data_IF_508745822922
#
_entry.id   IF_508745822922
#
_cell.length_a   1.000
_cell.length_b   1.000
_cell.length_c   1.000
_cell.angle_alpha   90.00
_cell.angle_beta   90.00
_cell.angle_gamma   90.00
#
_symmetry.space_group_name_H-M   'P 1'
#
loop_
_entity.id
_entity.type
_entity.pdbx_description
1 polymer ?
#
# COMPACT_ATOMS: atom_id res chain seq x y z
N UNK A 1 -5.33 51.24 -35.20
CA UNK A 1 -4.17 51.74 -35.07
C UNK A 1 -3.70 52.27 -33.71
N UNK A 2 -1.89 51.50 -33.04
CA UNK A 2 -1.02 51.21 -33.26
C UNK A 2 -0.22 52.41 -32.89
N UNK A 3 1.23 52.45 -32.46
CA UNK A 3 1.89 51.25 -31.70
C UNK A 3 2.82 52.24 -30.87
N UNK A 4 3.35 52.31 -29.92
CA UNK A 4 3.18 50.96 -28.75
C UNK A 4 4.82 50.82 -27.98
N UNK A 5 5.04 50.15 -26.95
CA UNK A 5 6.49 49.95 -26.32
C UNK A 5 6.59 51.28 -25.49
N UNK A 6 7.64 51.25 -24.49
CA UNK A 6 8.46 50.18 -23.73
C UNK A 6 8.71 51.07 -22.64
N UNK A 7 9.53 50.73 -21.37
CA UNK A 7 9.19 49.73 -20.35
C UNK A 7 9.88 49.27 -19.23
N UNK A 8 9.96 48.23 -18.20
CA UNK A 8 10.89 48.44 -16.86
C UNK A 8 10.54 48.65 -15.83
N UNK A 9 10.02 47.41 -15.43
CA UNK A 9 10.58 47.59 -13.65
C UNK A 9 10.28 48.58 -12.85
N UNK A 10 10.05 47.88 -11.62
CA UNK A 10 9.17 46.93 -10.65
C UNK A 10 8.72 47.13 -9.28
N UNK A 11 7.64 46.41 -8.62
CA UNK A 11 7.52 46.06 -7.48
C UNK A 11 6.15 45.35 -7.08
N UNK A 12 5.84 44.11 -6.64
CA UNK A 12 5.12 44.11 -5.69
C UNK A 12 3.64 44.55 -6.02
N UNK A 13 2.63 44.08 -6.54
CA UNK A 13 1.89 42.86 -5.48
C UNK A 13 1.63 41.74 -6.48
N UNK A 14 2.17 40.49 -6.42
CA UNK A 14 1.84 39.24 -6.66
C UNK A 14 0.81 38.87 -5.60
N UNK A 15 -0.60 39.18 -5.47
CA UNK A 15 -1.68 38.17 -4.27
C UNK A 15 -0.91 37.25 -4.40
N UNK A 16 -0.39 36.60 -3.45
CA UNK A 16 -0.67 35.28 -3.17
C UNK A 16 -1.64 34.55 -3.10
N UNK A 17 -2.60 34.53 -3.93
CA UNK A 17 -3.64 33.18 -4.22
C UNK A 17 -2.84 31.91 -4.59
N UNK A 18 -2.06 31.42 -3.19
CA UNK A 18 -2.23 30.32 -2.83
C UNK A 18 -3.22 29.80 -2.28
N UNK A 19 -4.64 29.48 -3.65
CA UNK A 19 -5.45 28.74 -2.90
C UNK A 19 -5.01 27.65 -2.53
N UNK A 20 -5.92 27.20 -1.50
CA UNK A 20 -5.41 26.11 -0.17
C UNK A 20 -5.29 24.90 -1.07
N UNK A 21 -4.98 24.46 -1.77
CA UNK A 21 -4.58 23.41 -2.29
C UNK A 21 -4.99 21.89 -1.37
N UNK A 22 -6.04 21.34 -1.05
CA UNK A 22 -6.30 20.62 -0.45
C UNK A 22 -5.55 19.02 -0.65
N UNK A 23 -4.59 18.94 0.34
CA UNK A 23 -4.03 17.56 -0.30
C UNK A 23 -5.11 16.23 0.06
N UNK A 24 -4.46 15.84 -1.12
CA UNK A 24 -5.40 14.18 -1.08
C UNK A 24 -4.29 13.61 -0.41
N UNK A 25 -4.49 13.18 0.76
CA UNK A 25 -4.07 12.65 1.77
C UNK A 25 -3.35 11.13 1.32
N UNK A 26 -4.46 10.29 0.44
CA UNK A 26 -4.53 8.74 0.12
C UNK A 26 -5.41 8.52 -0.78
N UNK A 27 -4.97 8.57 -2.08
CA UNK A 27 -5.92 8.42 -2.97
C UNK A 27 -5.79 6.67 -3.43
N UNK A 28 -7.25 6.22 -3.14
CA UNK A 28 -7.49 4.82 -2.95
C UNK A 28 -8.26 4.19 -4.56
N UNK A 29 -7.53 3.94 -5.17
CA UNK A 29 -8.29 3.31 -6.38
C UNK A 29 -8.45 1.65 -6.40
N UNK A 30 -9.29 1.37 -5.56
CA UNK A 30 -9.40 -0.01 -5.32
C UNK A 30 -10.45 -0.90 -6.01
N UNK A 31 -10.21 -1.92 -6.64
CA UNK A 31 -10.78 -2.21 -8.03
C UNK A 31 -11.26 -1.47 -8.96
N UNK A 32 -10.37 -0.23 -9.33
CA UNK A 32 -10.75 0.52 -10.35
C UNK A 32 -9.50 0.96 -11.30
N UNK A 33 -8.80 0.57 -11.07
CA UNK A 33 -7.46 0.52 -11.71
C UNK A 33 -7.80 -0.24 -12.72
N UNK A 34 -7.52 -0.02 -14.18
CA UNK A 34 -7.54 -0.28 -15.54
C UNK A 34 -5.82 0.05 -16.26
N UNK A 35 -4.93 0.27 -15.63
CA UNK A 35 -3.77 0.88 -17.02
C UNK A 35 -3.69 1.97 -17.11
N UNK A 36 -3.41 2.65 -18.13
CA UNK A 36 -3.01 4.16 -18.65
C UNK A 36 -3.39 4.13 -20.48
N UNK A 37 -3.27 5.44 -20.51
CA UNK A 37 -4.06 5.81 -21.91
C UNK A 37 -2.61 6.51 -22.73
N UNK A 38 -1.85 6.42 -22.11
CA UNK A 38 -0.04 6.55 -22.23
C UNK A 38 -0.15 7.97 -21.74
N UNK A 39 -0.81 8.75 -20.51
CA UNK A 39 -0.74 9.83 -19.64
C UNK A 39 -1.54 9.62 -18.52
N UNK A 40 -2.50 9.34 -18.47
CA UNK A 40 -3.31 9.50 -17.19
C UNK A 40 -4.28 8.46 -17.14
N UNK A 41 -4.12 8.19 -15.79
CA UNK A 41 -5.13 6.45 -15.21
C UNK A 41 -6.21 6.23 -16.09
N UNK A 42 -6.19 4.88 -16.63
CA UNK A 42 -7.62 4.67 -16.85
C UNK A 42 -8.37 4.17 -16.05
N UNK A 43 -9.18 3.97 -15.67
CA UNK A 43 -10.36 2.99 -14.82
C UNK A 43 -11.09 1.92 -15.54
N UNK A 44 -11.48 1.14 -14.68
CA UNK A 44 -12.05 -0.04 -15.57
C UNK A 44 -14.08 0.45 -15.69
N UNK A 45 -14.07 1.67 -15.43
CA UNK A 45 -15.01 2.66 -16.01
C UNK A 45 -14.72 2.64 -17.80
N UNK A 46 -13.43 2.79 -18.09
CA UNK A 46 -13.31 3.54 -18.90
C UNK A 46 -13.27 4.79 -19.00
N UNK A 47 -13.07 5.59 -17.73
CA UNK A 47 -13.12 7.05 -17.64
C UNK A 47 -11.51 7.28 -17.16
N UNK A 48 -11.00 8.32 -17.88
CA UNK A 48 -9.09 8.69 -17.47
C UNK A 48 -9.03 9.62 -16.76
N UNK A 49 -9.05 8.97 -15.28
CA UNK A 49 -8.00 10.02 -14.04
C UNK A 49 -7.30 10.55 -14.43
N UNK A 50 -7.10 11.88 -14.57
CA UNK A 50 -6.19 12.95 -15.18
C UNK A 50 -5.43 13.09 -13.76
N UNK A 51 -3.99 13.82 -13.96
CA UNK A 51 -3.46 14.33 -13.04
C UNK A 51 -3.84 15.06 -12.17
N UNK A 52 -3.72 14.94 -10.53
CA UNK A 52 -4.13 14.96 -9.57
C UNK A 52 -2.92 16.20 -8.63
N UNK A 53 -2.66 17.17 -8.61
CA UNK A 53 -1.44 17.97 -8.30
C UNK A 53 -1.25 17.98 -6.98
N UNK A 54 -1.98 17.52 -5.84
CA UNK A 54 -2.14 17.34 -4.32
C UNK A 54 -2.28 16.37 -3.43
N UNK A 55 -1.89 15.14 -4.43
CA UNK A 55 -2.07 13.96 -3.98
C UNK A 55 -0.54 13.55 -3.34
N UNK A 56 -0.46 13.09 -2.07
CA UNK A 56 0.45 12.42 -1.28
C UNK A 56 0.60 11.35 -1.35
N UNK A 57 -0.39 10.18 -1.30
CA UNK A 57 -0.20 8.63 -1.44
C UNK A 57 -1.04 8.24 -2.39
N UNK A 58 -0.88 7.44 -3.26
CA UNK A 58 -1.96 6.38 -4.05
C UNK A 58 -1.90 4.72 -3.62
N UNK A 59 -2.83 4.66 -3.18
CA UNK A 59 -2.93 3.16 -3.45
C UNK A 59 -4.08 2.42 -4.13
N UNK A 60 -3.31 1.53 -5.20
CA UNK A 60 -3.87 0.65 -6.14
C UNK A 60 -4.52 -0.96 -5.05
N UNK A 61 -5.75 -1.34 -5.66
CA UNK A 61 -5.47 -2.90 -5.74
C UNK A 61 -5.85 -2.94 -6.65
N UNK A 62 -5.36 -4.84 -6.99
CA UNK A 62 -5.55 -5.84 -8.52
C UNK A 62 -6.78 -5.82 -8.45
N UNK A 63 -7.76 -4.90 -9.53
CA UNK A 63 -9.16 -5.79 -9.60
C UNK A 63 -9.26 -6.87 -10.45
N UNK A 64 -8.03 -6.94 -11.49
CA UNK A 64 -7.49 -8.39 -12.32
C UNK A 64 -6.86 -9.35 -11.58
N UNK A 65 -8.21 -10.34 -10.92
CA UNK A 65 -7.81 -11.01 -10.37
C UNK A 65 -6.92 -12.38 -11.20
N UNK A 66 -5.95 -12.30 -10.39
CA UNK A 66 -4.27 -13.27 -10.86
C UNK A 66 -3.46 -13.28 -12.12
N UNK A 67 -3.35 -11.38 -12.25
CA UNK A 67 -2.61 -10.40 -13.31
C UNK A 67 -1.44 -10.30 -12.63
N UNK A 68 -0.21 -10.14 -13.24
CA UNK A 68 1.04 -9.67 -13.15
C UNK A 68 1.49 -8.12 -13.32
N UNK A 69 1.40 -7.31 -12.95
CA UNK A 69 1.71 -5.80 -13.13
C UNK A 69 2.83 -6.00 -13.87
N UNK A 70 2.88 -5.20 -15.11
CA UNK A 70 4.39 -4.71 -15.75
C UNK A 70 5.23 -3.96 -15.18
N UNK A 71 6.13 -4.11 -15.73
CA UNK A 71 6.83 -3.14 -15.44
C UNK A 71 6.65 -1.79 -15.90
N UNK A 72 6.36 -1.39 -16.72
CA UNK A 72 5.42 -0.12 -17.26
C UNK A 72 3.79 0.11 -16.47
N UNK A 73 3.51 -0.85 -15.92
CA UNK A 73 2.06 0.01 -15.25
C UNK A 73 3.23 0.53 -13.74
N UNK A 74 3.68 -0.30 -13.38
CA UNK A 74 4.16 0.12 -12.11
C UNK A 74 5.34 1.86 -12.17
N UNK A 75 5.71 1.80 -13.74
CA UNK A 75 6.42 2.80 -13.66
C UNK A 75 5.54 3.74 -13.95
N UNK A 76 4.33 3.62 -14.68
CA UNK A 76 3.10 4.72 -15.08
C UNK A 76 2.36 5.52 -13.68
N UNK A 77 2.35 4.08 -13.04
CA UNK A 77 1.84 4.69 -11.34
C UNK A 77 2.74 5.47 -10.78
N UNK A 78 3.82 5.59 -10.94
CA UNK A 78 5.06 6.33 -10.59
C UNK A 78 5.10 7.48 -11.18
N UNK A 79 5.04 7.64 -12.63
CA UNK A 79 5.09 9.16 -13.15
C UNK A 79 3.93 9.69 -13.08
N UNK A 80 2.22 9.37 -13.03
CA UNK A 80 1.20 9.63 -12.60
C UNK A 80 1.74 10.55 -11.58
N UNK A 81 2.03 9.57 -10.45
CA UNK A 81 2.03 10.25 -9.16
C UNK A 81 3.17 11.62 -8.91
N UNK A 82 4.17 11.08 -9.35
CA UNK A 82 5.39 12.63 -8.78
C UNK A 82 5.21 13.78 -10.07
N UNK A 83 4.01 13.81 -10.35
CA UNK A 83 3.26 15.56 -11.25
C UNK A 83 2.81 15.96 -10.29
N UNK A 84 2.36 15.36 -8.79
CA UNK A 84 2.11 15.60 -7.60
C UNK A 84 3.01 16.19 -7.14
N UNK A 85 3.59 17.57 -7.11
CA UNK A 85 4.92 17.74 -5.42
C UNK A 85 4.54 17.17 -4.45
N UNK A 86 3.90 17.34 -3.81
CA UNK A 86 3.34 15.97 -2.61
C UNK A 86 3.43 14.84 -2.28
N UNK A 87 3.50 14.09 -3.99
CA UNK A 87 3.53 13.12 -3.67
C UNK A 87 4.43 12.32 -3.08
N UNK A 88 4.73 11.21 -2.16
CA UNK A 88 5.59 10.43 -1.36
C UNK A 88 5.54 8.76 -1.27
N UNK A 89 4.30 8.37 -1.72
CA UNK A 89 4.29 6.75 -1.51
C UNK A 89 2.86 6.31 -2.89
N UNK A 90 3.54 5.31 -3.09
CA UNK A 90 2.61 4.29 -4.06
C UNK A 90 2.57 2.66 -3.18
N UNK A 91 1.57 2.61 -3.18
CA UNK A 91 0.78 0.98 -2.80
C UNK A 91 -0.14 0.21 -3.67
N UNK A 92 0.85 -1.00 -3.51
CA UNK A 92 0.16 -2.10 -4.34
C UNK A 92 -0.30 -3.21 -3.61
N UNK A 93 -1.46 -2.66 -3.37
CA UNK A 93 -2.37 -3.48 -2.40
C UNK A 93 -2.65 -4.83 -3.15
N UNK A 94 -2.55 -6.04 -2.26
CA UNK A 94 -3.03 -7.26 -2.96
C UNK A 94 -2.62 -7.59 -5.04
N UNK A 95 -1.76 -6.66 -5.51
CA UNK A 95 -0.88 -6.90 -6.90
C UNK A 95 0.18 -7.93 -6.64
N UNK A 96 0.20 -8.79 -7.68
CA UNK A 96 0.91 -9.53 -8.23
C UNK A 96 2.12 -8.63 -8.50
N UNK A 97 3.46 -8.99 -8.40
CA UNK A 97 4.83 -7.69 -8.88
C UNK A 97 5.71 -8.12 -9.65
N UNK A 98 6.07 -7.50 -10.84
CA UNK A 98 6.93 -7.84 -11.66
C UNK A 98 8.24 -7.89 -11.02
N UNK A 99 8.97 -9.40 -11.28
CA UNK A 99 10.15 -9.68 -10.94
C UNK A 99 10.98 -8.90 -10.17
N UNK A 100 11.38 -7.91 -11.18
CA UNK A 100 12.45 -6.70 -11.16
C UNK A 100 11.55 -5.43 -12.01
N UNK A 101 12.08 -4.44 -11.78
CA UNK A 101 12.33 -3.27 -12.70
C UNK A 101 13.29 -2.84 -13.12
N UNK A 102 13.78 -2.48 -14.45
CA UNK A 102 15.43 -1.74 -15.15
C UNK A 102 15.60 -0.86 -14.23
N UNK A 103 16.27 -0.69 -14.03
CA UNK A 103 16.69 1.16 -13.16
C UNK A 103 17.78 2.47 -14.30
N UNK A 104 17.01 2.06 -15.22
CA UNK A 104 16.93 2.74 -16.40
C UNK A 104 15.89 3.49 -16.89
N UNK A 105 14.45 2.44 -16.78
CA UNK A 105 12.87 3.42 -16.61
C UNK A 105 12.34 3.87 -15.17
N UNK A 106 13.05 3.71 -13.86
CA UNK A 106 12.92 4.59 -12.73
C UNK A 106 13.01 5.76 -13.16
N UNK A 107 11.69 6.73 -13.39
CA UNK A 107 12.05 8.08 -12.87
C UNK A 107 13.44 8.25 -11.51
N UNK A 108 14.19 9.81 -12.42
CA UNK A 108 15.32 10.37 -11.97
C UNK A 108 14.59 11.28 -10.20
N UNK A 109 13.35 11.67 -10.83
CA UNK A 109 12.57 12.13 -9.65
C UNK A 109 12.37 11.52 -8.52
N UNK A 110 11.75 10.30 -8.68
CA UNK A 110 10.91 8.90 -7.52
C UNK A 110 12.41 8.82 -6.87
N UNK A 111 13.50 8.65 -7.29
CA UNK A 111 14.90 8.67 -6.49
C UNK A 111 15.25 9.69 -5.71
N UNK A 112 15.23 10.92 -6.52
CA UNK A 112 15.09 12.39 -5.88
C UNK A 112 14.76 12.60 -4.54
N UNK A 113 13.67 12.37 -4.76
CA UNK A 113 12.62 12.78 -3.82
C UNK A 113 11.90 11.79 -2.58
N UNK A 114 13.06 10.63 -2.70
CA UNK A 114 12.82 9.09 -2.19
C UNK A 114 11.42 8.51 -2.15
N UNK A 115 10.90 8.62 -3.56
CA UNK A 115 8.98 7.85 -3.20
C UNK A 115 9.38 6.52 -2.81
N UNK A 116 8.04 6.16 -2.21
CA UNK A 116 8.14 4.67 -1.17
C UNK A 116 7.42 3.87 -2.31
N UNK A 117 7.61 3.17 -2.48
CA UNK A 117 6.73 2.23 -3.31
C UNK A 117 6.61 1.01 -2.90
N UNK A 118 5.32 0.21 -1.98
CA UNK A 118 5.62 -0.21 -1.51
C UNK A 118 4.21 -1.73 -1.82
N UNK A 119 4.73 -3.10 -1.49
CA UNK A 119 3.39 -4.43 -1.90
C UNK A 119 3.33 -4.76 -0.71
N UNK A 120 2.08 -4.59 0.21
CA UNK A 120 1.34 -5.16 1.26
C UNK A 120 1.29 -6.46 0.94
N UNK A 121 1.04 -7.04 -0.21
CA UNK A 121 1.06 -8.42 -0.14
C UNK A 121 1.99 -9.23 -0.16
N UNK A 122 3.28 -8.25 -0.46
CA UNK A 122 4.52 -9.58 -0.72
C UNK A 122 5.46 -9.10 0.50
N UNK A 123 4.80 -7.89 1.41
CA UNK A 123 5.52 -7.37 2.68
C UNK A 123 7.07 -7.12 2.15
N UNK A 124 7.35 -6.08 0.91
CA UNK A 124 8.33 -6.04 0.45
C UNK A 124 8.03 -4.40 -0.43
N UNK A 125 9.12 -3.63 -0.29
CA UNK A 125 9.35 -2.15 -0.95
C UNK A 125 10.32 -1.84 -2.24
N UNK A 126 10.00 -1.41 -3.23
CA UNK A 126 11.12 -1.49 -4.57
C UNK A 126 12.24 -0.63 -3.85
N UNK A 127 13.24 -1.38 -4.00
CA UNK A 127 14.84 0.18 -4.56
C UNK A 127 14.50 0.07 -5.51
N UNK A 128 14.15 1.61 -5.77
CA UNK A 128 14.76 2.65 -6.74
C UNK A 128 15.85 3.21 -7.20
N UNK A 129 16.77 2.50 -6.82
CA UNK A 129 18.21 2.50 -7.00
C UNK A 129 18.32 1.17 -7.99
N UNK A 130 17.76 0.00 -7.56
CA UNK A 130 18.58 -0.87 -8.46
C UNK A 130 17.54 -1.79 -8.79
N UNK A 131 15.98 -1.54 -8.58
CA UNK A 131 14.90 -2.27 -9.19
C UNK A 131 14.48 -3.51 -8.19
N UNK A 132 14.89 -3.75 -7.76
CA UNK A 132 14.83 -4.89 -6.77
C UNK A 132 13.53 -4.84 -6.01
N UNK A 133 13.02 -5.89 -5.66
CA UNK A 133 12.18 -5.81 -4.35
C UNK A 133 13.02 -6.29 -3.45
N UNK A 134 12.72 -5.67 -2.10
CA UNK A 134 13.54 -6.26 -0.88
C UNK A 134 12.18 -6.10 0.47
N UNK A 135 13.14 -6.85 1.17
CA UNK A 135 12.46 -6.88 2.22
C UNK A 135 12.91 -5.40 3.55
N UNK A 136 12.37 -5.13 4.38
CA UNK A 136 12.55 -4.19 5.14
C UNK A 136 13.65 -4.76 5.96
N UNK A 137 14.97 -4.22 6.01
CA UNK A 137 16.05 -4.45 7.14
C UNK A 137 15.87 -3.50 8.16
N UNK A 138 15.29 -1.90 7.89
CA UNK A 138 15.50 -1.05 9.60
C UNK A 138 14.17 -0.66 9.57
N UNK A 139 13.67 -0.50 10.85
CA UNK A 139 13.32 0.12 12.41
C UNK A 139 11.94 1.06 11.34
N UNK A 140 12.28 2.44 10.36
CA UNK A 140 11.80 3.03 9.41
C UNK A 140 10.84 2.58 8.43
N UNK A 141 11.70 1.82 7.60
CA UNK A 141 10.84 1.25 6.47
C UNK A 141 9.95 0.20 7.51
N UNK A 142 10.04 -0.80 8.16
CA UNK A 142 9.13 -1.49 8.95
C UNK A 142 8.00 -0.48 9.57
N UNK A 143 8.43 0.69 10.26
CA UNK A 143 7.38 1.50 10.36
C UNK A 143 6.20 2.16 9.57
N UNK A 144 6.89 2.33 8.30
CA UNK A 144 5.73 2.72 6.72
C UNK A 144 4.97 1.83 6.84
N UNK A 145 5.67 0.27 6.55
CA UNK A 145 4.96 -0.63 6.07
C UNK A 145 3.62 -0.88 6.77
N UNK A 146 3.92 -0.63 8.30
CA UNK A 146 3.25 -1.41 9.35
C UNK A 146 2.01 -0.16 9.59
N UNK A 147 1.90 1.25 8.91
CA UNK A 147 1.03 2.51 8.77
C UNK A 147 -0.02 2.14 7.31
N UNK A 148 0.03 1.02 7.04
CA UNK A 148 -1.15 0.71 6.47
C UNK A 148 -1.62 -0.76 6.66
N UNK A 149 -2.10 -1.10 5.78
CA UNK A 149 -2.97 -2.48 5.67
C UNK A 149 -2.23 -3.46 5.23
N UNK A 150 -1.60 -4.53 5.93
CA UNK A 150 -0.67 -5.44 5.55
C UNK A 150 -2.07 -6.62 4.78
N UNK A 151 -1.51 -7.40 4.35
CA UNK A 151 -2.55 -8.72 3.68
C UNK A 151 -2.04 -9.99 3.71
N UNK A 152 -2.74 -11.30 4.02
CA UNK A 152 -1.86 -12.41 4.01
C UNK A 152 -3.38 -13.11 3.29
N UNK A 153 -3.62 -13.48 2.23
CA UNK A 153 -3.79 -13.79 1.09
C UNK A 153 -3.91 -15.36 0.68
N UNK A 154 -5.09 -16.05 1.17
CA UNK A 154 -5.25 -17.59 0.93
C UNK A 154 -4.37 -18.04 -0.78
N UNK A 155 -4.84 -17.44 -1.59
CA UNK A 155 -4.17 -17.71 -2.63
C UNK A 155 -2.64 -17.20 -2.86
N UNK A 156 -1.88 -16.71 -2.29
CA UNK A 156 -0.51 -16.32 -1.85
C UNK A 156 0.21 -17.42 -1.64
N UNK A 157 0.64 -17.80 -2.15
CA UNK A 157 2.43 -18.87 -1.73
C UNK A 157 2.30 -18.68 -0.39
N UNK A 158 3.23 -19.85 0.34
CA UNK A 158 3.86 -19.91 1.78
C UNK A 158 4.92 -18.92 1.91
N UNK A 159 5.64 -19.16 0.58
CA UNK A 159 6.89 -17.89 0.96
C UNK A 159 6.48 -16.52 1.25
N UNK A 160 5.01 -16.05 0.32
CA UNK A 160 4.61 -14.69 0.26
C UNK A 160 4.17 -14.53 2.02
N UNK A 161 2.94 -15.49 2.51
CA UNK A 161 2.50 -15.33 3.60
C UNK A 161 3.42 -15.10 5.00
N UNK A 162 4.38 -16.14 4.52
CA UNK A 162 5.42 -16.28 5.31
C UNK A 162 6.12 -14.59 5.65
N UNK A 163 6.67 -14.45 4.42
CA UNK A 163 7.40 -12.83 4.26
C UNK A 163 6.81 -11.94 5.20
N UNK A 164 5.37 -11.77 5.36
CA UNK A 164 4.39 -10.69 5.94
C UNK A 164 4.19 -11.53 7.23
N UNK A 165 3.94 -12.63 7.65
CA UNK A 165 4.11 -13.04 9.23
C UNK A 165 5.75 -12.19 9.47
N UNK A 166 6.85 -12.68 9.33
CA UNK A 166 7.92 -12.18 9.30
C UNK A 166 7.53 -10.35 9.95
N UNK A 167 7.79 -9.62 8.75
CA UNK A 167 7.15 -8.37 8.86
C UNK A 167 6.07 -7.91 10.26
N UNK A 168 5.30 -8.85 10.53
CA UNK A 168 4.25 -8.25 11.53
C UNK A 168 5.06 -9.18 13.06
N UNK A 169 5.55 -9.99 12.99
CA UNK A 169 6.51 -10.50 13.97
C UNK A 169 7.79 -9.59 14.27
N UNK A 170 8.36 -8.95 13.90
CA UNK A 170 9.34 -8.17 13.34
C UNK A 170 8.81 -6.48 14.23
N UNK A 171 8.12 -6.27 13.28
CA UNK A 171 7.06 -5.24 13.83
C UNK A 171 7.08 -5.17 15.25
N UNK A 172 6.22 -6.47 15.50
CA UNK A 172 5.94 -6.56 17.26
C UNK A 172 6.91 -6.75 17.90
N UNK A 173 8.22 -7.01 17.97
CA UNK A 173 9.06 -7.13 18.99
C UNK A 173 9.73 -5.80 19.03
N UNK A 174 9.68 -4.66 18.27
CA UNK A 174 10.29 -3.16 18.59
C UNK A 174 8.88 -2.13 19.03
N UNK A 175 7.47 -2.73 18.97
CA UNK A 175 6.35 -2.48 19.52
C UNK A 175 5.86 -1.01 18.50
N UNK A 176 6.50 -1.22 17.20
CA UNK A 176 5.97 -0.21 15.82
C UNK A 176 4.41 -1.24 16.04
N UNK A 177 3.28 0.01 15.63
CA UNK A 177 2.09 -0.12 15.69
C UNK A 177 1.70 -0.76 14.22
N UNK A 178 0.89 -1.78 14.41
CA UNK A 178 0.90 -2.38 13.26
C UNK A 178 -1.14 -1.78 12.86
N UNK A 179 -1.14 -0.86 12.00
CA UNK A 179 -2.24 -0.14 11.71
C UNK A 179 -3.37 -1.74 11.40
N UNK A 180 -3.33 -2.34 10.81
CA UNK A 180 -4.56 -3.29 10.01
C UNK A 180 -4.15 -4.48 9.56
N UNK A 181 -4.35 -6.09 9.50
CA UNK A 181 -4.08 -6.87 9.46
C UNK A 181 -5.21 -7.66 8.86
N UNK A 182 -5.40 -7.63 7.28
CA UNK A 182 -6.37 -8.81 6.65
C UNK A 182 -5.96 -10.19 6.52
N UNK A 183 -6.76 -11.01 6.81
CA UNK A 183 -6.90 -12.29 7.08
C UNK A 183 -7.81 -12.50 5.53
N UNK A 184 -7.20 -12.47 4.52
CA UNK A 184 -8.66 -12.37 3.34
C UNK A 184 -8.29 -13.95 2.79
N UNK A 185 -9.40 -14.76 3.82
CA UNK A 185 -9.98 -15.93 3.16
C UNK A 185 -8.89 -16.74 4.08
N UNK A 186 -7.86 -16.54 4.40
CA UNK A 186 -6.75 -17.07 4.82
C UNK A 186 -6.69 -17.86 6.33
N UNK A 187 -7.79 -17.16 6.90
CA UNK A 187 -8.15 -17.80 8.65
C UNK A 187 -8.73 -19.21 8.48
N UNK A 188 -7.74 -20.73 8.97
CA UNK A 188 -8.37 -21.69 9.32
C UNK A 188 -8.91 -21.71 10.90
N UNK A 189 -8.34 -21.77 11.56
CA UNK A 189 -8.39 -21.95 12.48
C UNK A 189 -7.87 -21.14 13.80
N UNK A 190 -8.08 -21.54 15.60
CA UNK A 190 -7.26 -21.30 16.21
C UNK A 190 -6.31 -22.38 16.80
N UNK A 191 -4.77 -22.25 17.14
CA UNK A 191 -4.63 -23.60 17.43
C UNK A 191 -4.10 -23.64 19.61
N UNK A 192 -3.85 -24.51 20.14
CA UNK A 192 -3.82 -24.65 21.94
C UNK A 192 -3.11 -23.73 22.44
N UNK A 193 -1.83 -23.11 21.41
CA UNK A 193 -1.18 -22.10 22.04
C UNK A 193 -1.80 -20.74 21.53
N UNK A 194 -3.09 -20.12 21.26
CA UNK A 194 -3.91 -19.18 20.97
C UNK A 194 -3.11 -18.66 19.41
N UNK A 195 -2.38 -18.76 18.66
CA UNK A 195 -2.14 -18.73 17.76
C UNK A 195 -3.28 -18.99 16.50
N UNK A 196 -3.22 -18.11 15.05
CA UNK A 196 -3.59 -18.19 13.99
C UNK A 196 -3.30 -19.40 13.12
N UNK A 197 -3.93 -20.23 13.12
CA UNK A 197 -3.68 -21.37 12.19
C UNK A 197 -4.33 -20.78 10.74
N UNK A 198 -3.29 -20.54 9.64
CA UNK A 198 -3.61 -19.80 8.00
C UNK A 198 -4.40 -21.44 7.69
N UNK A 199 -4.96 -21.12 6.39
CA UNK A 199 -5.56 -22.42 5.55
C UNK A 199 -4.43 -23.13 4.56
N UNK A 200 -3.19 -22.09 4.80
CA UNK A 200 -1.84 -23.05 4.27
C UNK A 200 -1.29 -23.58 5.07
N UNK A 201 -1.85 -23.84 6.24
CA UNK A 201 -1.28 -24.73 7.76
C UNK A 201 0.17 -23.78 8.28
N UNK A 202 0.45 -22.52 7.95
CA UNK A 202 1.25 -21.71 8.48
C UNK A 202 0.65 -21.08 9.78
N UNK A 203 1.14 -20.90 11.05
CA UNK A 203 0.93 -19.97 12.13
C UNK A 203 1.24 -18.78 12.16
N UNK A 204 0.10 -17.96 12.40
CA UNK A 204 0.45 -16.35 12.35
C UNK A 204 0.37 -16.40 13.97
N UNK A 205 1.46 -16.32 14.97
CA UNK A 205 1.85 -15.93 16.26
C UNK A 205 1.41 -14.88 16.40
N UNK A 206 1.02 -14.64 18.14
CA UNK A 206 0.53 -13.86 18.91
C UNK A 206 1.09 -12.68 18.61
N UNK A 207 0.74 -11.81 17.66
CA UNK A 207 0.80 -10.36 17.56
C UNK A 207 0.25 -9.08 18.57
N UNK A 208 1.53 -8.29 19.31
CA UNK A 208 1.32 -7.44 20.32
C UNK A 208 0.96 -6.08 20.40
N UNK A 209 1.27 -6.03 18.93
CA UNK A 209 1.21 -4.78 18.67
C UNK A 209 0.15 -3.72 17.10
N UNK A 210 -0.90 -4.90 17.15
CA UNK A 210 -2.24 -4.98 16.00
C UNK A 210 -3.19 -3.83 16.70
N UNK A 211 -3.29 -2.75 15.70
CA UNK A 211 -4.62 -1.70 16.13
C UNK A 211 -5.88 -2.15 15.60
N UNK A 212 -6.00 -2.88 14.30
CA UNK A 212 -6.94 -3.59 13.54
C UNK A 212 -6.50 -4.53 13.00
N UNK A 213 -7.65 -5.31 12.93
CA UNK A 213 -7.90 -7.11 12.21
C UNK A 213 -9.30 -6.84 11.64
N UNK A 214 -9.10 -7.95 10.04
CA UNK A 214 -9.93 -7.50 8.83
C UNK A 214 -10.26 -9.59 9.15
N UNK A 215 -10.90 -10.43 9.16
CA UNK A 215 -10.87 -11.48 8.63
C UNK A 215 -11.87 -12.27 7.48
N UNK A 216 -12.00 -11.88 6.34
CA UNK A 216 -12.82 -12.37 5.19
C UNK A 216 -12.99 -13.32 5.01
N UNK A 217 -14.23 -14.01 5.91
CA UNK A 217 -14.22 -15.59 5.24
C UNK A 217 -14.98 -16.18 3.50
N UNK A 218 -14.89 -17.42 3.77
CA UNK A 218 -15.90 -17.53 2.24
C UNK A 218 -16.99 -17.30 2.10
N UNK A 219 -17.39 -17.20 1.20
CA UNK A 219 -18.81 -16.39 0.91
C UNK A 219 -19.64 -17.48 1.83
N UNK A 220 -20.39 -17.42 2.73
CA UNK A 220 -21.59 -18.35 3.42
C UNK A 220 -20.77 -19.30 4.26
N UNK A 221 -20.09 -19.15 4.50
CA UNK A 221 -18.81 -19.67 5.59
C UNK A 221 -19.11 -18.98 7.00
N UNK A 222 -20.08 -19.16 7.95
CA UNK A 222 -20.11 -18.42 9.56
C UNK A 222 -19.48 -18.81 9.92
N UNK A 223 -18.62 -18.49 10.69
CA UNK A 223 -17.33 -18.61 11.89
C UNK A 223 -18.17 -18.92 13.53
N UNK A 224 -17.80 -20.29 14.17
CA UNK A 224 -18.55 -20.87 14.99
C UNK A 224 -18.21 -19.78 16.36
N UNK A 225 -18.70 -20.32 17.82
CA UNK A 225 -18.59 -19.47 18.72
C UNK A 225 -17.04 -19.80 19.58
N UNK A 226 -16.13 -20.91 18.79
CA UNK A 226 -15.14 -21.43 19.10
C UNK A 226 -13.58 -20.29 18.17
N UNK A 227 -14.05 -20.40 17.12
CA UNK A 227 -13.38 -19.33 16.53
C UNK A 227 -13.14 -18.02 16.99
N UNK A 228 -14.82 -17.01 17.16
CA UNK A 228 -14.81 -16.17 17.30
C UNK A 228 -13.95 -15.67 18.63
N UNK A 229 -14.39 -16.88 19.67
CA UNK A 229 -13.70 -16.57 21.04
C UNK A 229 -12.11 -16.52 20.87
N UNK A 230 -11.90 -17.39 19.96
CA UNK A 230 -10.18 -17.45 20.03
C UNK A 230 -9.29 -16.11 19.52
N UNK A 231 -10.17 -15.95 18.44
CA UNK A 231 -9.85 -14.57 17.78
C UNK A 231 -9.90 -13.05 18.77
N UNK A 232 -10.75 -13.58 19.52
CA UNK A 232 -10.70 -12.51 20.20
C UNK A 232 -9.88 -12.58 21.94
N UNK A 233 -9.35 -13.54 21.94
CA UNK A 233 -8.73 -14.22 22.83
C UNK A 233 -7.10 -13.91 22.35
N UNK A 234 -6.51 -14.10 20.87
CA UNK A 234 -5.35 -13.41 20.11
C UNK A 234 -5.51 -12.01 20.13
N UNK A 235 -6.37 -11.19 20.08
CA UNK A 235 -6.44 -9.79 20.09
C UNK A 235 -6.13 -9.12 20.95
N UNK A 236 -6.60 -9.68 22.17
CA UNK A 236 -6.43 -8.61 23.48
C UNK A 236 -4.70 -8.66 23.90
N UNK A 237 -4.26 -9.53 23.56
CA UNK A 237 -2.96 -9.55 23.69
C UNK A 237 -1.97 -8.15 23.17
N UNK A 238 -2.84 -7.82 22.06
CA UNK A 238 -2.34 -6.18 21.52
C UNK A 238 -2.99 -5.35 22.12
N UNK A 239 -2.29 -4.30 23.73
CA UNK A 239 -2.87 -3.40 24.13
C UNK A 239 -3.09 -2.20 23.47
N UNK A 240 -2.80 -2.37 21.71
CA UNK A 240 -2.67 -1.48 20.91
C UNK A 240 -4.46 -1.27 19.91
N UNK A 241 -4.97 -2.57 20.27
CA UNK A 241 -6.01 -2.61 19.76
C UNK A 241 -7.37 -1.99 19.56
N UNK A 242 -7.94 -1.89 18.71
CA UNK A 242 -9.18 -1.12 18.51
C UNK A 242 -9.95 -1.08 18.01
N UNK A 243 -10.47 -2.51 16.77
CA UNK A 243 -11.47 -2.84 15.78
C UNK A 243 -11.01 -4.05 15.45
N UNK A 244 -11.78 -4.80 15.61
CA UNK A 244 -12.40 -6.38 14.17
C UNK A 244 -13.17 -5.77 13.34
N UNK A 245 -12.90 -6.31 12.13
CA UNK A 245 -14.24 -6.45 10.78
C UNK A 245 -14.01 -7.56 10.48
#
# INVERSE_FOLDING_TARGET
MTIAYEYYFSKIIIVSCFFLMIPISDLRLHWSFSGFDGKDITLESGLSLSSLSSVEKISINEGRLNQELTEEEVIGLINYGIKSPRFKELWLDNCKLPSSIKPDIIPVESRSRNIKVISSREARFLDLMSGQWRKPDDIHTITEMCSGGLVIDRDTSESVQRSVIELLVEASKHDIPIYCVNLVWSFSKIDEDGNIILSSGLSLPIITSIEMMNIVTEKGREMNKHEVNGILNYLQHSQRFKQLM
#
